data_IF_949006869436
#
_entry.id   IF_949006869436
#
_cell.length_a   1.000
_cell.length_b   1.000
_cell.length_c   1.000
_cell.angle_alpha   90.00
_cell.angle_beta   90.00
_cell.angle_gamma   90.00
#
_symmetry.space_group_name_H-M   'P 1'
#
loop_
_entity.id
_entity.type
_entity.pdbx_description
1 polymer ?
#
# COMPACT_ATOMS: atom_id res chain seq x y z
N UNK A 1 -3.94 -27.32 -8.67
CA UNK A 1 -2.86 -26.15 -8.55
C UNK A 1 -2.21 -26.53 -7.31
N UNK A 2 -1.00 -26.17 -7.64
CA UNK A 2 -0.35 -26.17 -6.60
C UNK A 2 -0.26 -25.55 -5.49
N UNK A 3 0.16 -25.39 -4.09
CA UNK A 3 -0.42 -24.69 -3.26
C UNK A 3 0.80 -23.46 -3.10
N UNK A 4 2.18 -23.60 -4.13
CA UNK A 4 3.26 -22.82 -4.10
C UNK A 4 2.41 -21.44 -5.50
N UNK A 5 2.25 -22.43 -6.32
CA UNK A 5 1.21 -22.16 -7.55
C UNK A 5 0.57 -20.75 -7.26
N UNK A 6 -0.41 -20.70 -6.36
CA UNK A 6 -1.18 -20.25 -5.66
C UNK A 6 -0.84 -19.07 -4.82
N UNK A 7 -0.09 -19.11 -3.93
CA UNK A 7 0.71 -18.23 -3.14
C UNK A 7 1.31 -17.21 -4.41
N UNK A 8 2.24 -17.79 -4.89
CA UNK A 8 3.04 -16.68 -6.31
C UNK A 8 1.94 -15.84 -6.89
N UNK A 9 0.73 -16.46 -7.43
CA UNK A 9 -0.36 -15.14 -8.38
C UNK A 9 -0.69 -14.88 -7.60
N UNK A 10 -0.85 -14.87 -6.17
CA UNK A 10 -1.49 -13.89 -5.21
C UNK A 10 -0.51 -12.82 -4.67
N UNK A 11 0.67 -13.10 -4.40
CA UNK A 11 2.16 -12.09 -4.49
C UNK A 11 1.68 -11.43 -5.58
N UNK A 12 1.93 -12.12 -7.25
CA UNK A 12 1.56 -11.03 -8.26
C UNK A 12 0.63 -10.13 -8.03
N UNK A 13 -0.23 -10.23 -7.79
CA UNK A 13 -1.31 -8.96 -7.66
C UNK A 13 -1.21 -8.61 -6.09
N UNK A 14 -0.65 -8.69 -5.16
CA UNK A 14 -0.92 -7.95 -4.44
C UNK A 14 0.37 -6.89 -4.13
N UNK A 15 1.49 -7.80 -4.48
CA UNK A 15 3.16 -6.97 -4.45
C UNK A 15 2.84 -5.46 -4.53
N UNK A 16 2.34 -5.27 -6.39
CA UNK A 16 2.17 -3.70 -7.17
C UNK A 16 1.41 -3.13 -6.00
N UNK A 17 0.42 -3.50 -5.74
CA UNK A 17 -0.48 -2.69 -4.64
C UNK A 17 0.34 -2.16 -3.49
N UNK A 18 0.95 -3.24 -2.61
CA UNK A 18 2.04 -2.84 -1.46
C UNK A 18 2.96 -1.96 -2.22
N UNK A 19 3.76 -2.07 -3.04
CA UNK A 19 4.58 -1.40 -3.70
C UNK A 19 4.67 0.07 -3.87
N UNK A 20 3.19 0.10 -4.84
CA UNK A 20 2.65 1.87 -4.89
C UNK A 20 2.49 2.36 -3.74
N UNK A 21 1.90 1.96 -2.30
CA UNK A 21 1.93 2.52 -1.46
C UNK A 21 2.75 2.87 -0.98
N UNK A 22 3.81 1.94 -0.98
CA UNK A 22 5.55 2.56 -0.07
C UNK A 22 5.91 3.70 -1.06
N UNK A 23 5.38 4.08 -2.41
CA UNK A 23 5.98 4.44 -3.00
C UNK A 23 5.26 5.84 -2.66
N UNK A 24 3.94 6.39 -2.72
CA UNK A 24 3.28 7.21 -2.21
C UNK A 24 3.55 7.54 -0.85
N UNK A 25 3.58 6.74 0.08
CA UNK A 25 3.74 7.19 1.14
C UNK A 25 5.54 8.00 1.35
N UNK A 26 6.44 7.53 0.63
CA UNK A 26 7.79 7.80 0.52
C UNK A 26 7.95 9.38 -0.01
N UNK A 27 7.37 9.42 -1.16
CA UNK A 27 7.27 10.51 -1.85
C UNK A 27 6.64 11.83 -1.06
N UNK A 28 5.36 11.45 -0.52
CA UNK A 28 4.60 12.48 0.44
C UNK A 28 6.04 13.12 1.76
N UNK A 29 6.43 11.65 2.31
CA UNK A 29 7.32 12.46 3.37
C UNK A 29 8.25 12.53 2.95
N UNK A 30 8.82 12.76 1.61
CA UNK A 30 10.23 13.57 0.78
C UNK A 30 9.32 15.16 1.25
N UNK A 31 8.04 15.04 0.54
CA UNK A 31 7.36 16.78 0.25
C UNK A 31 7.27 16.87 1.93
N UNK A 32 6.61 15.87 2.60
CA UNK A 32 6.31 16.80 3.87
C UNK A 32 7.24 17.25 4.54
N UNK A 33 8.39 16.96 4.94
CA UNK A 33 9.57 16.93 5.43
C UNK A 33 10.12 18.29 5.00
N UNK A 34 10.35 18.41 3.94
CA UNK A 34 10.70 19.93 2.38
C UNK A 34 9.73 20.72 3.11
N UNK A 35 8.54 20.93 2.99
CA UNK A 35 7.81 21.69 3.68
C UNK A 35 7.72 22.04 5.21
N UNK A 36 8.15 21.55 5.72
CA UNK A 36 8.13 21.31 7.01
C UNK A 36 9.18 22.10 7.24
N UNK A 37 10.30 21.72 6.88
CA UNK A 37 11.67 22.98 7.00
C UNK A 37 11.60 24.05 6.74
N UNK A 38 10.54 24.16 5.30
CA UNK A 38 10.48 25.97 5.25
C UNK A 38 9.57 26.71 5.69
N UNK A 39 9.05 25.98 6.84
CA UNK A 39 8.12 26.40 7.74
C UNK A 39 6.45 26.29 7.51
N UNK A 40 6.15 25.64 6.55
CA UNK A 40 4.74 25.50 5.84
C UNK A 40 4.08 24.40 6.76
N UNK A 41 2.69 24.67 7.52
CA UNK A 41 2.30 23.52 7.80
C UNK A 41 1.54 22.69 7.03
N UNK A 42 1.40 22.91 5.84
CA UNK A 42 1.01 21.81 4.88
C UNK A 42 1.49 20.86 4.59
N UNK A 43 2.45 20.66 5.45
CA UNK A 43 3.78 19.23 5.13
C UNK A 43 3.17 18.59 6.27
N UNK A 44 2.28 19.02 7.34
CA UNK A 44 1.52 17.93 8.12
C UNK A 44 0.46 17.58 7.68
N UNK A 45 -0.10 18.40 6.99
CA UNK A 45 -1.43 17.71 6.45
C UNK A 45 -1.67 16.76 5.03
N UNK A 46 -0.33 17.05 4.41
CA UNK A 46 0.13 16.12 3.24
C UNK A 46 1.00 14.82 3.80
N UNK A 47 1.51 14.76 4.80
CA UNK A 47 1.87 13.40 5.26
C UNK A 47 0.23 12.90 5.96
N UNK A 48 -0.19 13.68 6.47
CA UNK A 48 -1.37 13.05 7.28
C UNK A 48 -2.35 12.24 5.95
N UNK A 49 -2.91 12.93 5.13
CA UNK A 49 -3.44 13.18 4.22
C UNK A 49 -3.05 11.39 3.14
N UNK A 50 -1.56 11.67 2.78
CA UNK A 50 -1.27 10.46 2.13
C UNK A 50 -0.47 9.39 2.92
N UNK A 51 -0.69 10.07 4.37
CA UNK A 51 -0.37 8.51 5.78
C UNK A 51 -1.42 7.68 4.78
N UNK A 52 -2.83 8.53 5.34
CA UNK A 52 -4.21 7.85 5.26
C UNK A 52 -4.43 7.35 3.88
N UNK A 53 -4.27 7.39 2.97
CA UNK A 53 -4.56 6.97 1.51
C UNK A 53 -3.40 5.77 1.16
N UNK A 54 -1.89 5.98 1.60
CA UNK A 54 -1.35 5.02 1.10
C UNK A 54 -2.06 3.68 2.59
N UNK A 55 -2.43 3.89 3.41
CA UNK A 55 -2.70 2.76 4.25
C UNK A 55 -3.74 2.18 4.18
N UNK A 56 -4.84 3.03 3.28
CA UNK A 56 -6.15 2.27 2.39
C UNK A 56 -5.87 1.75 1.24
N UNK A 57 -4.39 2.01 0.41
CA UNK A 57 -4.48 1.24 -1.02
C UNK A 57 -3.57 -0.05 -0.06
N UNK A 58 -2.64 -0.06 0.57
CA UNK A 58 -2.18 -1.16 1.57
C UNK A 58 -2.72 -2.10 1.87
N UNK A 59 -3.73 -1.91 2.89
CA UNK A 59 -5.19 -2.75 3.42
C UNK A 59 -5.80 -3.29 2.07
N UNK A 60 -6.68 -2.28 1.18
CA UNK A 60 -6.96 -3.13 0.17
C UNK A 60 -6.69 -4.16 -0.53
N UNK A 61 -4.61 -3.82 -1.01
CA UNK A 61 -4.18 -4.87 -1.21
C UNK A 61 -3.97 -6.29 -0.86
N UNK A 62 -3.54 -5.93 0.56
CA UNK A 62 -3.76 -7.19 1.63
C UNK A 62 -4.75 -8.05 1.65
N UNK A 63 -5.97 -7.21 1.71
CA UNK A 63 -7.68 -7.93 1.72
C UNK A 63 -8.13 -8.67 -0.12
N UNK A 64 -8.01 -8.04 -0.79
CA UNK A 64 -8.01 -8.72 -1.82
C UNK A 64 -7.07 -10.24 -1.99
N UNK A 65 -5.91 -10.07 -1.91
CA UNK A 65 -5.11 -11.04 -1.01
C UNK A 65 -5.67 -12.30 -0.40
N UNK A 66 -6.53 -11.96 0.63
CA UNK A 66 -6.92 -12.95 1.49
C UNK A 66 -8.16 -13.30 0.96
N UNK A 67 -9.10 -12.53 0.31
CA UNK A 67 -10.08 -13.47 -0.80
C UNK A 67 -9.70 -14.19 -1.71
N UNK A 68 -8.59 -14.06 -2.52
CA UNK A 68 -8.32 -14.51 -3.53
C UNK A 68 -8.18 -15.78 -2.78
N UNK A 69 -7.00 -15.50 -1.65
CA UNK A 69 -6.79 -17.39 -1.14
C UNK A 69 -7.85 -17.95 -0.55
N UNK A 70 -8.88 -17.39 0.25
CA UNK A 70 -9.77 -18.01 0.94
C UNK A 70 -11.14 -18.59 -0.42
N UNK A 71 -11.00 -18.15 -1.41
CA UNK A 71 -11.73 -18.41 -2.81
C UNK A 71 -11.41 -19.86 -3.45
N UNK A 72 -10.04 -19.66 -3.15
CA UNK A 72 -8.79 -20.74 -3.80
C UNK A 72 -8.92 -21.79 -2.94
N UNK A 73 -9.02 -21.35 -1.78
CA UNK A 73 -9.14 -22.84 -0.42
C UNK A 73 -10.18 -23.61 -0.22
N UNK A 74 -11.55 -22.62 -0.65
CA UNK A 74 -12.58 -23.34 -0.98
C UNK A 74 -13.36 -23.56 -1.69
N UNK A 75 -12.22 -24.07 -2.64
CA UNK A 75 -12.43 -24.71 -3.91
C UNK A 75 -11.79 -26.01 -3.92
#
# INVERSE_FOLDING_TARGET
>A
MGKKKVEDNIKKVTKPVTDVGKEVLNGAGNIGKETINTGLNVGKDVLSGVGNIAKETINTGVNVGKKVKENIKGK
#
